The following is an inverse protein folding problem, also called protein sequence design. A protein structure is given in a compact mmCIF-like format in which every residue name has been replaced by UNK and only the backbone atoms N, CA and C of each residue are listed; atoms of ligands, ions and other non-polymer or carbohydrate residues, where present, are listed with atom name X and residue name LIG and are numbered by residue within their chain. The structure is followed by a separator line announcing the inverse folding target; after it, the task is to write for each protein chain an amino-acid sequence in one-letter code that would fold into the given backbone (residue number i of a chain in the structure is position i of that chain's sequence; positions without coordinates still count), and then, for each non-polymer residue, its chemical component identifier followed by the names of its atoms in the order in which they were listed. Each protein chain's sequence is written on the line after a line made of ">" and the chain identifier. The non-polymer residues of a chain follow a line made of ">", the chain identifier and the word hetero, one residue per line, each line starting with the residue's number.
data_IF_507810890954
#
_entry.id   IF_507810890954
#
_cell.length_a   1.000
_cell.length_b   1.000
_cell.length_c   1.000
_cell.angle_alpha   90.00
_cell.angle_beta   90.00
_cell.angle_gamma   90.00
#
_symmetry.space_group_name_H-M   'P 1'
#
loop_
_entity.id
_entity.type
_entity.pdbx_description
1 polymer ?
#
# COMPACT_ATOMS: atom_id res chain seq x y z
N UNK A 1 17.59 -4.99 5.96
CA UNK A 1 18.62 -4.08 5.55
C UNK A 1 17.95 -2.65 4.34
N UNK A 2 17.49 -1.52 5.19
CA UNK A 2 17.03 -0.18 4.03
C UNK A 2 17.76 0.64 3.94
N UNK A 3 18.82 0.84 2.69
CA UNK A 3 19.61 2.04 2.16
C UNK A 3 18.77 2.96 1.71
N UNK A 4 18.98 4.14 2.36
CA UNK A 4 18.28 5.31 1.81
C UNK A 4 19.71 6.43 1.59
N UNK A 5 20.26 6.26 0.41
CA UNK A 5 21.16 7.48 -0.35
C UNK A 5 20.58 7.61 -1.88
N UNK A 6 21.04 9.39 -2.14
CA UNK A 6 21.05 9.72 -3.41
C UNK A 6 22.65 9.10 -4.20
N UNK A 7 23.63 9.14 -3.47
CA UNK A 7 24.83 8.92 -3.85
C UNK A 7 24.86 7.35 -4.38
N UNK A 8 25.47 7.26 -5.53
CA UNK A 8 25.18 5.55 -6.39
C UNK A 8 26.67 5.17 -5.92
N UNK A 9 27.75 5.50 -5.65
CA UNK A 9 28.92 5.25 -5.07
C UNK A 9 28.46 4.76 -3.73
N UNK A 10 28.29 5.19 -3.04
CA UNK A 10 27.79 4.91 -1.27
C UNK A 10 26.80 3.35 -1.19
N UNK A 11 25.89 3.61 -2.68
CA UNK A 11 24.64 2.55 -2.55
C UNK A 11 25.32 1.19 -3.17
N UNK A 12 26.47 0.93 -4.01
CA UNK A 12 27.00 0.08 -4.64
C UNK A 12 28.33 -0.72 -3.20
N UNK A 13 28.97 1.19 -2.34
CA UNK A 13 29.24 -0.06 -1.66
C UNK A 13 28.57 -0.67 0.05
N UNK A 14 27.58 -0.01 0.16
CA UNK A 14 26.39 -0.28 0.96
C UNK A 14 25.49 -1.91 0.52
N UNK A 15 25.55 -2.07 -0.70
CA UNK A 15 24.87 -3.45 -1.16
C UNK A 15 26.10 -4.80 -1.31
N UNK A 16 27.36 -4.32 -1.95
CA UNK A 16 28.56 -4.75 -2.65
C UNK A 16 29.21 -5.54 -1.21
N UNK A 17 29.44 -4.91 -0.09
CA UNK A 17 30.09 -5.89 1.08
C UNK A 17 29.20 -6.78 1.60
N UNK A 18 28.24 -6.19 1.94
CA UNK A 18 27.16 -7.21 2.57
C UNK A 18 26.96 -8.75 1.16
N UNK A 19 26.99 -8.07 0.40
CA UNK A 19 26.58 -9.66 -0.28
C UNK A 19 28.10 -10.26 -0.78
N UNK A 20 28.95 -9.40 -0.53
CA UNK A 20 30.06 -10.48 -0.28
C UNK A 20 30.48 -10.88 0.77
N UNK A 21 29.90 -10.85 1.86
CA UNK A 21 29.76 -11.44 3.16
C UNK A 21 29.27 -12.68 3.34
N UNK A 22 28.39 -13.09 2.31
CA UNK A 22 27.08 -14.03 2.12
C UNK A 22 26.11 -13.51 2.67
N UNK A 23 25.86 -12.29 2.89
CA UNK A 23 24.18 -12.04 3.44
C UNK A 23 23.25 -12.12 1.92
N UNK A 24 22.15 -13.17 2.66
CA UNK A 24 21.23 -13.04 1.54
C UNK A 24 20.35 -11.71 1.62
N UNK A 25 19.86 -11.15 0.53
CA UNK A 25 19.05 -10.48 0.09
C UNK A 25 17.73 -10.81 -0.50
N UNK A 26 16.42 -10.78 0.52
CA UNK A 26 15.25 -11.00 -0.09
C UNK A 26 14.41 -10.17 -0.38
N UNK A 27 14.35 -9.37 -0.33
CA UNK A 27 13.71 -7.92 -1.07
C UNK A 27 14.31 -6.59 -1.07
N UNK A 28 14.43 -6.09 -2.11
CA UNK A 28 14.75 -4.73 -2.32
C UNK A 28 13.42 -3.90 -2.43
N UNK A 29 13.15 -2.93 -1.73
CA UNK A 29 11.88 -2.08 -1.98
C UNK A 29 12.09 -0.75 -1.31
N UNK A 30 11.61 0.10 -2.39
CA UNK A 30 12.22 1.91 -1.86
C UNK A 30 11.22 2.00 -3.46
N UNK A 31 11.67 3.64 -3.42
CA UNK A 31 10.83 4.18 -4.39
C UNK A 31 12.05 4.14 -5.33
N UNK A 32 11.53 3.83 -7.15
CA UNK A 32 11.80 3.58 -7.66
C UNK A 32 13.31 4.07 -8.09
N UNK A 33 13.76 5.67 -8.22
CA UNK A 33 15.09 6.27 -8.32
C UNK A 33 16.38 5.66 -7.52
N UNK A 34 15.96 4.70 -6.15
CA UNK A 34 16.65 4.54 -5.21
C UNK A 34 17.16 2.77 -4.94
N UNK A 35 15.40 1.90 -5.73
CA UNK A 35 15.67 0.44 -6.03
C UNK A 35 16.59 0.32 -7.11
N UNK A 36 16.14 0.57 -8.17
CA UNK A 36 16.42 0.55 -9.58
C UNK A 36 18.17 0.60 -9.40
N UNK A 37 19.00 1.22 -9.40
CA UNK A 37 20.07 1.14 -9.59
C UNK A 37 20.35 0.15 -8.16
N UNK A 38 19.99 -0.07 -7.56
CA UNK A 38 20.27 -1.93 -6.08
C UNK A 38 20.37 -2.89 -7.26
N UNK A 39 18.62 -3.23 -7.76
CA UNK A 39 18.87 -4.07 -8.41
C UNK A 39 19.00 -4.70 -9.75
N UNK A 40 19.88 -3.62 -10.66
CA UNK A 40 20.33 -3.41 -11.48
C UNK A 40 22.00 -3.96 -11.35
N UNK A 41 22.73 -3.28 -10.17
CA UNK A 41 23.80 -3.44 -10.02
C UNK A 41 23.76 -5.26 -8.83
N UNK A 42 22.59 -5.60 -8.56
CA UNK A 42 22.66 -7.35 -7.92
C UNK A 42 22.53 -7.96 -9.35
N UNK A 43 22.04 -7.49 -10.62
CA UNK A 43 21.63 -8.82 -11.48
C UNK A 43 23.18 -8.69 -12.48
N UNK A 44 24.03 -7.56 -12.17
CA UNK A 44 25.56 -7.74 -12.76
C UNK A 44 26.30 -8.62 -11.73
N UNK A 45 26.22 -9.02 -10.62
CA UNK A 45 26.72 -10.11 -9.77
C UNK A 45 26.30 -10.94 -10.05
N UNK A 46 25.20 -11.81 -10.80
CA UNK A 46 24.12 -12.60 -11.14
C UNK A 46 22.97 -13.02 -10.24
N UNK A 47 22.77 -11.72 -9.49
CA UNK A 47 21.61 -11.86 -8.33
C UNK A 47 20.34 -11.55 -8.56
N UNK A 48 19.70 -12.58 -9.15
CA UNK A 48 18.38 -11.96 -9.95
C UNK A 48 17.23 -12.44 -9.25
N UNK A 49 16.36 -11.04 -9.49
CA UNK A 49 14.98 -11.11 -8.70
C UNK A 49 14.12 -11.84 -8.95
N UNK A 50 13.08 -12.92 -8.25
CA UNK A 50 12.24 -13.94 -8.82
C UNK A 50 10.99 -13.16 -9.41
N UNK A 51 10.49 -11.56 -8.67
CA UNK A 51 9.55 -11.01 -9.44
C UNK A 51 9.80 -9.88 -8.80
N UNK A 52 9.39 -8.95 -9.90
CA UNK A 52 9.85 -6.78 -9.82
C UNK A 52 8.13 -6.49 -9.48
N UNK A 53 7.38 -6.27 -8.86
CA UNK A 53 6.49 -5.34 -8.84
C UNK A 53 6.92 -3.63 -8.91
N UNK A 54 6.07 -3.19 -9.93
CA UNK A 54 6.63 -1.80 -9.80
C UNK A 54 4.98 -0.99 -9.48
N UNK A 55 4.97 0.00 -8.78
CA UNK A 55 3.94 0.83 -8.36
C UNK A 55 3.95 2.36 -8.46
N UNK A 56 2.56 2.86 -8.63
CA UNK A 56 2.78 4.49 -8.30
C UNK A 56 2.30 4.82 -6.98
N UNK A 57 3.27 5.51 -6.43
CA UNK A 57 2.96 5.98 -5.51
C UNK A 57 1.50 7.13 -5.54
N UNK A 58 0.82 7.00 -4.95
CA UNK A 58 -0.47 8.44 -4.69
C UNK A 58 -0.23 9.18 -3.42
N UNK A 59 -0.80 10.39 -3.65
CA UNK A 59 -0.33 10.99 -2.71
C UNK A 59 -1.86 12.29 -2.09
N UNK A 60 -2.07 12.18 -1.47
CA UNK A 60 -3.32 12.98 -1.35
C UNK A 60 -3.14 14.08 0.02
N UNK A 61 -3.38 15.81 -0.09
CA UNK A 61 -3.08 15.92 1.26
C UNK A 61 -4.56 16.68 1.41
N UNK A 62 -4.69 16.99 2.37
CA UNK A 62 -6.08 17.30 3.28
C UNK A 62 -7.30 18.25 2.80
N UNK A 63 -6.31 19.31 2.20
CA UNK A 63 -7.00 20.39 1.18
C UNK A 63 -7.33 20.19 0.10
N UNK A 64 -6.87 18.77 -0.88
CA UNK A 64 -7.37 18.19 -1.88
C UNK A 64 -8.33 17.26 -1.76
N UNK A 65 -9.00 16.93 -0.20
CA UNK A 65 -9.54 15.92 -0.39
C UNK A 65 -10.65 16.43 -0.87
N UNK A 66 -11.08 15.24 -1.79
CA UNK A 66 -12.31 15.54 -2.21
C UNK A 66 -13.60 14.38 -1.98
N UNK A 67 -14.35 14.34 -0.18
CA UNK A 67 -14.76 13.09 0.21
C UNK A 67 -16.02 12.98 -0.48
N UNK A 68 -16.68 12.23 -0.48
CA UNK A 68 -18.16 11.59 -1.12
C UNK A 68 -18.68 11.00 -0.45
N UNK A 69 -20.14 10.91 -0.09
CA UNK A 69 -21.09 10.47 0.81
C UNK A 69 -20.77 8.79 1.15
N UNK A 70 -20.21 8.49 2.31
CA UNK A 70 -19.48 7.32 2.50
C UNK A 70 -20.57 6.37 2.98
N UNK A 71 -21.90 6.39 3.04
CA UNK A 71 -22.89 5.52 3.74
C UNK A 71 -22.78 4.83 5.06
N UNK A 72 -23.12 3.81 5.00
CA UNK A 72 -22.56 2.73 6.42
C UNK A 72 -21.02 2.52 6.78
N UNK A 73 -20.23 3.11 6.11
CA UNK A 73 -18.83 2.82 5.96
C UNK A 73 -18.48 3.15 7.35
N UNK A 74 -17.43 2.48 8.05
CA UNK A 74 -17.50 2.40 9.08
C UNK A 74 -16.10 1.76 10.05
N UNK A 75 -15.46 1.98 10.75
CA UNK A 75 -14.51 1.72 11.36
C UNK A 75 -14.39 0.03 11.67
N UNK A 76 -13.79 -1.37 11.33
CA UNK A 76 -13.96 -2.44 12.06
C UNK A 76 -13.96 -2.61 13.79
N UNK A 77 -14.59 -3.73 14.34
CA UNK A 77 -14.47 -3.97 15.80
C UNK A 77 -13.81 -5.52 15.25
N UNK A 78 -13.79 -5.69 16.87
CA UNK A 78 -13.16 -7.48 17.03
C UNK A 78 -14.46 -8.71 16.57
N UNK A 79 -15.71 -8.28 16.65
CA UNK A 79 -16.94 -8.44 16.04
C UNK A 79 -16.60 -9.36 14.11
N UNK A 80 -15.87 -8.66 13.71
CA UNK A 80 -16.00 -8.21 12.40
C UNK A 80 -14.57 -9.41 11.70
N UNK A 81 -13.34 -9.66 12.92
CA UNK A 81 -12.54 -10.09 11.98
C UNK A 81 -12.92 -11.17 11.01
N UNK A 82 -13.73 -12.22 11.41
CA UNK A 82 -13.68 -13.18 10.28
C UNK A 82 -14.17 -12.87 9.22
N UNK A 83 -15.40 -11.84 9.02
CA UNK A 83 -15.40 -11.43 7.53
C UNK A 83 -14.49 -10.65 7.07
N UNK A 84 -13.98 -10.17 7.63
CA UNK A 84 -12.83 -9.29 7.38
C UNK A 84 -11.29 -10.01 6.60
N UNK A 85 -10.97 -11.12 7.40
CA UNK A 85 -10.21 -12.53 6.91
C UNK A 85 -10.84 -13.20 5.64
N UNK A 86 -11.98 -13.39 5.77
CA UNK A 86 -12.62 -14.06 4.49
C UNK A 86 -12.16 -13.22 3.48
N UNK A 87 -13.17 -11.89 3.93
CA UNK A 87 -12.65 -10.94 2.00
C UNK A 87 -11.38 -10.53 1.82
N UNK A 88 -10.60 -10.67 3.06
CA UNK A 88 -8.98 -10.64 2.51
C UNK A 88 -8.32 -11.54 2.09
N UNK A 89 -8.94 -12.95 2.04
CA UNK A 89 -7.97 -14.43 1.92
C UNK A 89 -6.46 -14.24 3.32
N UNK A 90 -7.35 -13.86 4.63
CA UNK A 90 -5.90 -13.69 5.50
C UNK A 90 -6.26 -14.44 6.31
N UNK A 91 -5.44 -15.00 7.67
CA UNK A 91 -5.58 -15.54 8.43
C UNK A 91 -6.59 -14.55 9.71
N UNK A 92 -7.25 -15.17 10.30
CA UNK A 92 -8.15 -14.29 11.09
C UNK A 92 -7.30 -13.69 12.50
N UNK A 93 -6.21 -14.41 12.88
CA UNK A 93 -5.24 -13.97 13.81
C UNK A 93 -4.16 -12.53 13.36
N UNK A 94 -3.97 -12.14 11.62
CA UNK A 94 -3.57 -10.91 10.97
C UNK A 94 -4.39 -10.13 11.03
N UNK A 95 -5.74 -9.80 11.71
CA UNK A 95 -6.25 -8.96 11.27
C UNK A 95 -6.50 -8.03 12.60
N UNK A 96 -6.42 -6.54 12.48
CA UNK A 96 -5.88 -5.72 13.48
C UNK A 96 -7.54 -4.73 13.39
N UNK A 97 -8.74 -5.37 13.55
CA UNK A 97 -9.94 -4.45 12.93
C UNK A 97 -9.99 -3.07 13.22
N UNK A 98 -9.22 -2.53 14.19
CA UNK A 98 -9.29 -0.78 14.48
C UNK A 98 -8.16 -0.66 13.55
N UNK A 99 -7.68 -1.21 12.36
CA UNK A 99 -7.04 -0.17 11.73
C UNK A 99 -8.16 -0.86 9.92
N UNK A 100 -8.99 -1.26 10.50
CA UNK A 100 -9.76 -1.45 9.45
C UNK A 100 -10.97 -0.83 9.09
N UNK A 101 -11.48 -0.50 7.68
CA UNK A 101 -12.63 0.53 7.76
C UNK A 101 -13.35 -0.13 6.91
N UNK A 102 -14.33 -0.41 6.61
CA UNK A 102 -15.83 -1.98 6.33
C UNK A 102 -16.63 -0.93 5.66
N UNK A 103 -17.25 -1.80 4.58
CA UNK A 103 -18.58 -1.52 4.15
C UNK A 103 -19.32 -2.49 3.96
N UNK A 104 -21.05 -2.50 4.44
CA UNK A 104 -21.59 -3.71 4.43
C UNK A 104 -22.88 -3.27 3.33
N UNK A 105 -23.14 -3.91 2.98
CA UNK A 105 -24.34 -4.23 2.22
C UNK A 105 -25.77 -5.98 2.78
N UNK A 106 -26.31 -5.09 3.32
CA UNK A 106 -27.46 -6.63 3.71
C UNK A 106 -26.91 -7.46 4.49
N UNK A 107 -26.05 -7.01 5.83
CA UNK A 107 -24.99 -8.32 6.44
C UNK A 107 -24.07 -8.17 5.60
N UNK A 108 -23.88 -8.36 4.31
CA UNK A 108 -22.43 -8.89 3.75
C UNK A 108 -21.20 -7.78 3.63
N UNK A 109 -20.37 -7.94 4.24
CA UNK A 109 -18.66 -7.13 4.15
C UNK A 109 -18.57 -6.91 2.86
N UNK A 110 -18.99 -6.08 1.77
CA UNK A 110 -18.80 -5.59 0.13
C UNK A 110 -17.76 -4.97 0.09
N UNK A 111 -16.94 -4.54 0.93
CA UNK A 111 -15.71 -3.77 0.46
C UNK A 111 -15.03 -3.19 1.78
N UNK A 112 -13.55 -3.44 1.80
CA UNK A 112 -12.90 -3.09 3.02
C UNK A 112 -12.07 -2.01 2.74
N UNK A 113 -11.21 -1.31 3.55
CA UNK A 113 -9.51 -0.64 3.53
C UNK A 113 -9.14 -0.84 4.73
N UNK A 114 -7.40 -1.04 4.70
CA UNK A 114 -7.18 -0.72 5.82
C UNK A 114 -5.83 0.43 5.69
N UNK A 115 -5.07 0.73 6.83
CA UNK A 115 -4.19 0.82 7.28
C UNK A 115 -2.76 0.42 7.41
N UNK A 116 -1.67 0.45 6.52
CA UNK A 116 -0.68 -0.42 6.70
C UNK A 116 0.48 0.92 7.81
N UNK A 117 0.39 2.34 7.38
CA UNK A 117 1.35 2.86 8.35
C UNK A 117 0.32 4.17 8.94
N UNK A 118 1.19 4.56 9.99
CA UNK A 118 0.35 6.15 10.57
C UNK A 118 1.73 6.33 11.73
N UNK A 119 1.28 7.94 11.16
CA UNK A 119 2.31 9.15 12.00
C UNK A 119 1.13 10.16 12.34
N UNK A 120 2.22 10.89 13.21
CA UNK A 120 1.10 12.35 13.84
C UNK A 120 0.84 13.42 12.21
N UNK A 121 1.94 13.09 11.14
CA UNK A 121 1.48 13.67 10.00
C UNK A 121 0.80 13.31 8.90
N UNK A 122 0.88 12.02 8.68
CA UNK A 122 0.24 11.07 7.28
C UNK A 122 -0.07 9.80 7.82
N UNK A 123 -0.82 8.95 7.13
CA UNK A 123 -1.33 7.74 7.32
C UNK A 123 -1.34 6.98 5.78
N UNK A 124 -0.91 5.78 6.07
CA UNK A 124 -0.68 5.07 4.33
C UNK A 124 -1.80 3.93 4.31
N UNK A 125 -2.79 3.68 3.18
CA UNK A 125 -3.32 3.26 3.12
C UNK A 125 -2.89 2.02 2.21
N UNK A 126 -4.06 0.46 2.82
CA UNK A 126 -3.50 -0.62 2.20
C UNK A 126 -4.61 -1.85 1.91
N UNK A 127 -4.31 -2.54 1.24
CA UNK A 127 -5.58 -3.66 1.68
C UNK A 127 -6.96 -3.53 1.14
N UNK A 128 -7.09 -2.58 0.30
CA UNK A 128 -8.29 -2.20 -0.73
C UNK A 128 -9.09 -2.96 -1.53
N UNK A 129 -10.21 -4.03 -1.10
CA UNK A 129 -10.81 -4.94 -1.52
C UNK A 129 -12.27 -4.59 -1.51
N UNK A 130 -12.61 -4.92 -2.91
CA UNK A 130 -13.89 -4.73 -3.08
C UNK A 130 -14.61 -6.08 -3.03
N UNK A 131 -15.72 -6.90 -2.76
CA UNK A 131 -15.96 -8.06 -3.14
C UNK A 131 -16.30 -7.84 -4.70
N UNK A 132 -15.95 -9.33 -5.25
CA UNK A 132 -16.14 -9.87 -7.01
C UNK A 132 -17.42 -9.42 -7.73
N UNK A 133 -18.55 -9.48 -6.76
CA UNK A 133 -20.00 -9.18 -7.32
C UNK A 133 -20.28 -7.46 -7.02
N UNK A 134 -19.40 -7.72 -5.93
CA UNK A 134 -19.93 -5.72 -5.91
C UNK A 134 -19.19 -4.98 -6.40
N UNK A 135 -17.72 -5.48 -7.21
CA UNK A 135 -17.54 -4.17 -8.02
C UNK A 135 -18.03 -3.10 -9.15
N UNK A 136 -17.22 -2.41 -9.14
CA UNK A 136 -17.78 -1.32 -10.16
C UNK A 136 -19.34 -0.22 -9.69
N UNK A 137 -19.73 -0.80 -8.18
CA UNK A 137 -20.77 0.36 -7.63
C UNK A 137 -20.35 1.50 -7.04
N UNK A 138 -18.97 1.48 -6.89
CA UNK A 138 -18.45 2.58 -6.35
C UNK A 138 -18.07 2.04 -4.64
N UNK A 139 -18.56 1.06 -4.02
CA UNK A 139 -18.30 0.62 -2.79
C UNK A 139 -16.98 1.02 -2.29
N UNK A 140 -15.45 0.54 -2.79
CA UNK A 140 -14.63 0.67 -2.83
C UNK A 140 -14.03 2.30 -2.76
N UNK A 141 -14.77 3.13 -3.53
CA UNK A 141 -15.01 4.60 -3.38
C UNK A 141 -14.94 4.91 -2.04
N UNK A 142 -16.22 4.36 -1.27
CA UNK A 142 -16.66 4.67 -0.55
C UNK A 142 -16.01 4.39 1.07
N UNK A 143 -15.35 3.19 1.23
CA UNK A 143 -14.75 2.74 2.39
C UNK A 143 -13.33 3.96 2.22
N UNK A 144 -12.81 4.02 0.84
CA UNK A 144 -11.70 4.76 0.99
C UNK A 144 -11.85 6.07 1.63
N UNK A 145 -12.74 7.26 0.87
CA UNK A 145 -13.52 8.36 1.50
C UNK A 145 -13.70 8.55 2.96
N UNK A 146 -14.05 7.14 3.74
CA UNK A 146 -14.52 7.39 5.05
C UNK A 146 -13.20 7.08 6.03
N UNK A 147 -12.20 6.62 5.46
CA UNK A 147 -10.54 6.00 6.06
C UNK A 147 -10.16 7.51 5.80
N UNK A 148 -9.96 8.41 4.73
CA UNK A 148 -9.44 9.24 4.50
C UNK A 148 -9.95 10.40 5.56
N UNK A 149 -11.69 10.65 5.45
CA UNK A 149 -12.20 11.38 6.13
C UNK A 149 -11.83 11.49 7.91
N UNK A 150 -11.78 10.13 8.61
CA UNK A 150 -11.44 9.70 9.60
C UNK A 150 -10.08 10.54 10.28
N UNK A 151 -8.49 10.08 9.22
CA UNK A 151 -7.58 10.37 9.42
C UNK A 151 -7.07 12.06 9.53
N UNK A 152 -7.82 12.41 8.44
CA UNK A 152 -7.50 13.89 8.50
C UNK A 152 -8.67 14.45 9.21
N UNK A 153 -9.77 14.02 10.11
CA UNK A 153 -10.21 14.48 11.32
C UNK A 153 -9.37 14.26 12.70
N UNK A 154 -8.62 13.45 12.73
CA UNK A 154 -7.31 13.24 14.02
C UNK A 154 -6.63 14.15 14.03
N UNK A 155 -6.43 14.47 12.38
CA UNK A 155 -5.64 15.29 12.69
C UNK A 155 -4.13 15.36 11.45
N UNK A 156 -4.33 14.38 10.66
CA UNK A 156 -3.53 13.59 9.98
C UNK A 156 -3.53 14.83 8.86
N UNK A 157 -2.46 15.39 8.00
CA UNK A 157 -2.45 16.03 6.85
C UNK A 157 -2.12 15.66 5.34
N UNK A 158 -1.94 14.24 5.35
CA UNK A 158 -1.35 13.88 4.33
C UNK A 158 -1.70 11.79 4.59
N UNK A 159 -2.76 11.61 3.41
CA UNK A 159 -2.86 10.02 2.50
C UNK A 159 -1.51 9.71 1.40
N UNK A 160 -1.18 8.43 2.03
CA UNK A 160 0.04 7.61 0.88
C UNK A 160 -0.80 6.30 0.72
N UNK A 161 -0.43 6.13 -0.71
CA UNK A 161 -0.43 4.74 -0.88
C UNK A 161 0.22 4.17 -2.07
N UNK A 162 0.52 2.79 -2.26
CA UNK A 162 0.69 2.43 -3.28
C UNK A 162 0.02 1.62 -4.19
N UNK A 163 -0.19 1.56 -5.68
CA UNK A 163 -1.18 1.00 -6.46
C UNK A 163 0.07 0.56 -7.58
N UNK A 164 -0.18 -0.53 -8.07
CA UNK A 164 0.37 -1.52 -9.18
C UNK A 164 0.02 -0.48 -10.35
N UNK A 165 1.09 -0.48 -12.17
CA UNK A 165 0.96 0.09 -12.78
C UNK A 165 0.04 -0.30 -13.66
N UNK A 166 -0.84 -1.56 -13.58
CA UNK A 166 -1.78 -2.22 -14.21
C UNK A 166 -2.75 -2.07 -13.54
N UNK A 167 -3.11 -1.64 -11.55
CA UNK A 167 -4.37 -1.54 -11.32
C UNK A 167 -5.07 -0.38 -11.86
N UNK A 168 -5.61 -0.04 -13.29
CA UNK A 168 -6.33 0.93 -13.77
C UNK A 168 -7.25 1.35 -12.42
N UNK A 169 -8.39 0.36 -12.25
CA UNK A 169 -9.76 0.98 -11.79
C UNK A 169 -9.54 1.44 -10.07
N UNK A 170 -8.21 1.04 -10.15
CA UNK A 170 -7.46 1.74 -8.43
C UNK A 170 -6.97 3.01 -8.39
N UNK A 171 -6.48 3.04 -9.92
CA UNK A 171 -5.59 4.50 -10.10
C UNK A 171 -6.55 5.63 -10.42
N UNK A 172 -7.63 4.88 -11.03
CA UNK A 172 -9.36 5.85 -11.54
C UNK A 172 -9.84 5.98 -10.22
N UNK A 173 -10.15 5.28 -9.18
CA UNK A 173 -10.76 5.38 -7.65
C UNK A 173 -9.79 6.73 -6.85
N UNK A 174 -8.72 6.45 -6.64
CA UNK A 174 -7.88 7.26 -6.43
C UNK A 174 -7.41 8.70 -6.36
N UNK A 175 -7.64 9.01 -8.08
CA UNK A 175 -7.86 10.36 -8.49
C UNK A 175 -8.84 10.82 -8.44
N UNK A 176 -10.18 10.31 -8.13
CA UNK A 176 -11.56 10.87 -8.10
C UNK A 176 -11.54 11.02 -6.49
N UNK A 177 -11.19 10.78 -5.54
CA UNK A 177 -10.38 11.26 -4.22
C UNK A 177 -9.76 12.62 -3.89
N UNK A 178 -9.50 12.85 -5.20
CA UNK A 178 -8.28 13.97 -5.27
C UNK A 178 -6.36 13.50 -4.96
N UNK A 179 -6.09 12.03 -5.12
CA UNK A 179 -4.98 11.38 -5.22
C UNK A 179 -4.38 11.61 -6.13
N UNK A 180 -2.79 12.39 -6.18
CA UNK A 180 -2.11 12.87 -7.48
C UNK A 180 -0.93 11.50 -7.41
N UNK A 181 -0.67 11.80 -8.04
CA UNK A 181 0.63 10.54 -8.90
C UNK A 181 1.67 11.11 -8.50
N UNK A 182 2.92 10.65 -7.52
CA UNK A 182 3.76 11.57 -6.87
C UNK A 182 4.96 10.96 -7.67
N UNK A 183 5.70 9.95 -7.18
CA UNK A 183 6.38 9.02 -7.61
C UNK A 183 6.15 7.48 -7.91
N UNK A 184 7.26 6.76 -8.19
CA UNK A 184 6.98 5.36 -8.37
C UNK A 184 7.82 4.17 -7.66
N UNK A 185 7.39 3.22 -7.14
CA UNK A 185 7.61 2.12 -5.70
C UNK A 185 8.43 1.26 -6.63
N UNK A 186 9.20 0.31 -6.47
CA UNK A 186 9.70 -0.68 -6.69
C UNK A 186 9.93 -2.21 -5.54
N UNK A 187 9.58 -3.54 -5.71
CA UNK A 187 9.55 -4.44 -4.98
C UNK A 187 10.02 -4.92 -5.95
N UNK A 188 11.41 -5.56 -5.71
CA UNK A 188 11.88 -6.87 -6.07
C UNK A 188 12.20 -7.47 -4.73
N UNK A 189 11.59 -8.96 -5.40
CA UNK A 189 11.36 -9.99 -4.28
C UNK A 189 12.76 -11.22 -4.76
N UNK A 190 13.67 -11.35 -4.25
CA UNK A 190 14.91 -12.83 -4.42
C UNK A 190 14.49 -13.67 -3.63
N UNK A 191 14.63 -15.00 -4.29
CA UNK A 191 14.65 -16.49 -3.75
C UNK A 191 15.09 -16.96 -2.18
N UNK A 192 14.73 -17.39 -1.68
CA UNK A 192 15.37 -17.49 -0.42
C UNK A 192 16.18 -19.39 -0.38
N UNK A 193 17.31 -19.01 -0.53
CA UNK A 193 18.34 -20.14 -0.23
C UNK A 193 18.18 -21.20 0.57
#
# INVERSE_FOLDING_TARGET
>A
FVVHTEDLDLLECLVKEPVKTGLEIECVAAFERFARPTVDFLKELNIKPEQEHESFVFQLKKEDFQGIECGDARPGTIADISVIADLGQVEASRVTPEREFLLFQEDQLVAKANIHGLSDHFFQIGGVITHEDHRRKGYGQKVVSKLCQHYFDQGQQEGLLFVLHDNVPAQKLYKKLGFLQTDNFLIANYAKN
#
